data_IF_729847679561
#
_entry.id   IF_729847679561
#
_cell.length_a   1.000
_cell.length_b   1.000
_cell.length_c   1.000
_cell.angle_alpha   90.00
_cell.angle_beta   90.00
_cell.angle_gamma   90.00
#
_symmetry.space_group_name_H-M   'P 1'
#
loop_
_entity.id
_entity.type
_entity.pdbx_description
1 polymer ?
#
# COMPACT_ATOMS: atom_id res chain seq x y z
N UNK A 1 15.19 4.62 9.09
CA UNK A 1 13.39 3.81 8.16
C UNK A 1 13.40 2.44 8.44
N UNK A 2 12.12 2.00 8.89
CA UNK A 2 11.66 0.74 9.18
C UNK A 2 11.03 0.73 7.44
N UNK A 3 11.92 -0.24 6.31
CA UNK A 3 11.49 -1.07 5.11
C UNK A 3 10.66 -1.69 5.20
N UNK A 4 9.60 -2.55 5.18
CA UNK A 4 8.94 -3.46 4.43
C UNK A 4 9.26 -4.48 3.66
N UNK A 5 9.50 -3.84 2.33
CA UNK A 5 9.70 -4.44 1.19
C UNK A 5 10.53 -3.34 -0.09
N UNK A 6 11.43 -3.56 -1.04
CA UNK A 6 11.72 -2.97 -1.95
C UNK A 6 10.87 -3.21 -3.40
N UNK A 7 9.74 -3.00 -3.36
CA UNK A 7 9.47 -3.18 -5.15
C UNK A 7 10.41 -3.05 -6.03
N UNK A 8 10.78 -3.65 -7.21
CA UNK A 8 11.35 -2.69 -8.36
C UNK A 8 10.52 -3.07 -9.46
N UNK A 9 10.75 -1.90 -10.67
CA UNK A 9 10.38 -1.99 -12.13
C UNK A 9 8.64 -1.87 -11.87
N UNK A 10 8.25 -1.71 -11.13
CA UNK A 10 6.20 -1.39 -10.66
C UNK A 10 6.38 -0.36 -11.41
N UNK A 11 5.10 -0.70 -11.94
CA UNK A 11 4.24 0.43 -13.04
C UNK A 11 2.74 0.67 -12.59
N UNK A 12 2.49 0.75 -11.39
CA UNK A 12 1.25 0.71 -10.92
C UNK A 12 1.43 2.08 -9.56
N UNK A 13 2.68 2.13 -9.52
CA UNK A 13 2.92 3.55 -8.30
C UNK A 13 3.78 4.74 -9.23
N UNK A 14 2.53 5.28 -10.25
CA UNK A 14 3.08 6.49 -10.49
C UNK A 14 3.53 6.47 -12.29
N UNK A 15 4.05 7.58 -12.69
CA UNK A 15 4.15 7.72 -13.47
C UNK A 15 5.71 6.73 -14.32
N UNK A 16 5.51 6.02 -15.64
CA UNK A 16 6.80 5.08 -16.12
C UNK A 16 7.23 4.30 -15.49
N UNK A 17 8.26 3.43 -15.43
CA UNK A 17 8.71 2.69 -14.29
C UNK A 17 9.37 2.93 -13.22
N UNK A 18 9.11 2.55 -11.89
CA UNK A 18 9.44 2.94 -10.74
C UNK A 18 10.18 1.79 -9.54
N UNK A 19 11.15 2.11 -8.87
CA UNK A 19 11.42 1.34 -7.59
C UNK A 19 10.36 2.07 -6.54
N UNK A 20 9.64 1.06 -5.96
CA UNK A 20 8.53 1.57 -4.56
C UNK A 20 8.89 1.05 -3.68
N UNK A 21 9.03 1.96 -2.49
CA UNK A 21 10.21 1.75 -1.42
C UNK A 21 8.68 1.49 -0.41
N UNK A 22 7.76 0.46 0.27
CA UNK A 22 7.06 0.27 1.08
C UNK A 22 7.40 -0.01 2.61
N UNK A 23 7.27 0.71 3.26
CA UNK A 23 7.41 1.84 5.02
C UNK A 23 6.33 0.54 5.66
N UNK A 24 6.77 0.92 6.84
CA UNK A 24 5.87 -0.17 7.94
C UNK A 24 4.93 1.03 9.05
N UNK A 25 3.85 0.93 9.21
CA UNK A 25 3.10 1.59 10.00
C UNK A 25 2.06 2.50 9.52
N UNK A 26 1.14 2.54 9.68
CA UNK A 26 -0.02 3.18 9.08
C UNK A 26 -1.06 3.66 10.09
N UNK A 27 -1.89 4.64 10.24
CA UNK A 27 -3.05 4.84 10.47
C UNK A 27 -3.98 4.37 10.62
N UNK A 28 -4.26 4.10 9.51
CA UNK A 28 -5.70 3.25 9.23
C UNK A 28 -5.61 1.45 9.66
N UNK A 29 -6.45 1.13 9.05
CA UNK A 29 -6.75 -0.38 9.54
C UNK A 29 -8.12 -0.89 8.27
N UNK A 30 -7.63 -0.59 7.01
CA UNK A 30 -8.59 -0.55 5.91
C UNK A 30 -9.04 -2.29 5.95
N UNK A 31 -10.12 -2.29 5.94
CA UNK A 31 -10.77 -4.06 6.29
C UNK A 31 -10.17 -4.44 4.61
N UNK A 32 -9.73 -3.95 3.36
CA UNK A 32 -9.24 -4.41 2.10
C UNK A 32 -7.75 -4.14 2.35
N UNK A 33 -6.92 -4.14 2.87
CA UNK A 33 -5.70 -3.67 3.05
C UNK A 33 -4.63 -4.69 2.18
N UNK A 34 -3.91 -4.27 1.15
CA UNK A 34 -3.25 -5.07 0.49
C UNK A 34 -2.36 -5.44 1.13
N UNK A 35 -1.66 -4.79 1.73
CA UNK A 35 -0.26 -4.84 2.70
C UNK A 35 -0.47 -4.98 4.14
N UNK A 36 -1.10 -5.65 4.84
CA UNK A 36 -1.86 -6.11 5.84
C UNK A 36 -0.47 -6.05 7.30
N UNK A 37 0.50 -6.33 6.58
CA UNK A 37 1.69 -6.81 7.54
C UNK A 37 2.27 -5.53 7.17
N UNK A 38 2.00 -4.46 6.95
CA UNK A 38 2.80 -2.98 6.68
C UNK A 38 1.71 -1.89 7.95
N UNK A 39 0.61 -2.72 8.46
CA UNK A 39 0.18 -1.78 9.58
C UNK A 39 0.90 -1.69 10.97
N UNK A 40 1.18 -2.58 11.62
CA UNK A 40 2.42 -2.78 12.63
C UNK A 40 3.71 -1.89 12.14
N UNK A 41 4.01 -0.95 13.04
CA UNK A 41 5.22 -0.50 12.66
C UNK A 41 6.52 -1.43 13.07
N UNK A 42 6.33 -2.37 14.23
CA UNK A 42 7.02 -3.69 14.33
C UNK A 42 7.37 -4.00 13.71
N UNK A 43 8.69 -4.49 13.05
CA UNK A 43 9.14 -5.85 12.09
C UNK A 43 8.22 -7.10 13.57
N UNK A 44 8.10 -7.90 12.37
CA UNK A 44 8.18 -9.52 13.05
C UNK A 44 8.62 -9.86 12.01
N UNK A 45 8.58 -11.80 12.02
CA UNK A 45 8.89 -12.51 11.19
C UNK A 45 7.53 -13.66 10.14
N UNK A 46 7.52 -13.78 9.48
CA UNK A 46 6.44 -14.46 8.21
C UNK A 46 6.91 -15.54 8.24
N UNK A 47 5.45 -16.78 8.42
CA UNK A 47 5.92 -18.09 8.29
C UNK A 47 5.64 -18.31 6.55
N UNK A 48 6.45 -18.89 5.59
CA UNK A 48 5.64 -19.53 4.55
C UNK A 48 5.88 -20.77 4.01
N UNK A 49 4.65 -21.63 5.08
CA UNK A 49 4.64 -22.79 4.86
C UNK A 49 5.14 -23.89 4.03
N UNK A 50 4.55 -23.42 2.66
CA UNK A 50 4.89 -23.94 0.87
C UNK A 50 6.50 -23.99 1.06
N UNK A 51 7.25 -23.43 1.91
CA UNK A 51 8.94 -23.60 1.82
C UNK A 51 9.28 -24.71 2.72
N UNK A 52 8.62 -24.98 4.05
CA UNK A 52 8.82 -25.04 5.34
C UNK A 52 8.69 -26.71 5.20
N UNK A 53 10.24 -27.17 5.14
CA UNK A 53 10.54 -28.66 5.65
C UNK A 53 10.41 -29.46 6.79
N UNK A 54 9.79 -28.74 7.83
CA UNK A 54 9.84 -29.30 9.69
C UNK A 54 11.04 -29.31 9.91
N UNK A 55 11.89 -28.87 9.72
CA UNK A 55 13.77 -29.18 10.26
C UNK A 55 14.22 -28.62 11.54
N UNK A 56 13.17 -27.86 12.20
CA UNK A 56 13.20 -27.23 13.48
C UNK A 56 14.43 -26.62 13.59
N UNK A 57 15.05 -26.11 12.91
CA UNK A 57 16.39 -25.03 13.20
C UNK A 57 16.00 -23.61 13.55
N UNK A 58 14.95 -23.17 13.25
CA UNK A 58 14.20 -22.23 13.45
C UNK A 58 14.18 -22.14 15.32
N UNK A 59 13.66 -23.32 15.44
CA UNK A 59 13.12 -23.26 17.14
C UNK A 59 14.57 -23.29 18.24
N UNK A 60 15.52 -23.86 17.50
CA UNK A 60 16.94 -24.50 18.17
C UNK A 60 17.64 -23.08 18.51
N UNK A 61 17.77 -22.69 16.88
CA UNK A 61 18.74 -21.35 17.23
C UNK A 61 17.87 -20.14 17.93
N UNK A 62 16.64 -20.01 18.19
CA UNK A 62 16.02 -19.00 18.78
C UNK A 62 16.79 -18.33 20.15
N UNK A 63 17.22 -17.58 19.98
CA UNK A 63 17.85 -16.97 21.55
C UNK A 63 16.64 -16.66 22.46
N UNK A 64 15.54 -16.22 22.51
CA UNK A 64 14.29 -16.14 23.31
C UNK A 64 13.57 -17.25 23.74
N UNK A 65 13.57 -18.13 22.71
CA UNK A 65 12.43 -19.41 22.86
C UNK A 65 10.92 -18.77 22.32
N UNK A 66 10.95 -17.71 21.39
CA UNK A 66 10.13 -17.03 20.96
C UNK A 66 9.68 -17.65 19.42
N UNK A 67 10.02 -18.96 19.21
CA UNK A 67 9.18 -19.66 18.14
C UNK A 67 8.93 -21.21 18.61
N UNK A 68 8.14 -21.67 18.29
CA UNK A 68 7.51 -22.98 18.42
C UNK A 68 6.90 -23.85 17.08
N UNK A 69 7.03 -24.69 16.28
CA UNK A 69 6.76 -25.48 15.71
C UNK A 69 5.33 -26.81 16.02
N UNK A 70 4.44 -26.40 15.43
CA UNK A 70 3.45 -27.65 15.66
C UNK A 70 3.13 -28.25 14.67
N UNK A 71 1.50 -29.29 14.49
CA UNK A 71 1.07 -29.60 13.24
C UNK A 71 0.62 -28.30 12.19
N UNK A 72 0.47 -26.93 12.77
CA UNK A 72 0.12 -26.06 12.21
C UNK A 72 1.20 -25.12 11.63
N UNK A 73 1.96 -25.36 11.78
CA UNK A 73 3.14 -24.64 11.23
C UNK A 73 3.95 -24.12 12.24
N UNK A 74 4.59 -23.08 11.86
CA UNK A 74 5.94 -21.90 12.60
C UNK A 74 4.86 -20.71 12.99
N UNK A 75 5.22 -20.78 14.57
CA UNK A 75 4.67 -19.43 15.36
C UNK A 75 5.35 -18.93 15.97
N UNK A 76 5.33 -17.77 16.12
CA UNK A 76 5.89 -16.35 17.26
C UNK A 76 4.85 -16.47 18.31
N UNK A 77 5.74 -16.14 19.35
CA UNK A 77 5.08 -15.71 20.24
C UNK A 77 5.75 -14.25 21.39
N UNK A 78 4.83 -13.93 22.17
CA UNK A 78 5.45 -12.66 22.55
C UNK A 78 6.87 -12.59 22.88
N UNK A 79 7.41 -13.32 23.63
CA UNK A 79 8.81 -13.57 23.75
C UNK A 79 9.80 -13.06 22.37
N UNK A 80 9.16 -13.11 21.12
CA UNK A 80 9.56 -12.98 20.09
C UNK A 80 10.16 -11.42 19.91
N UNK A 81 11.28 -10.88 19.14
CA UNK A 81 11.90 -9.70 19.55
C UNK A 81 12.17 -9.17 17.88
N UNK A 82 11.90 -10.42 16.98
CA UNK A 82 12.13 -10.24 15.87
C UNK A 82 13.82 -9.91 15.30
N UNK A 83 14.85 -10.62 15.86
CA UNK A 83 15.93 -10.71 15.64
C UNK A 83 16.77 -10.88 14.66
N UNK A 84 15.58 -11.73 13.55
CA UNK A 84 15.91 -12.57 12.43
C UNK A 84 17.26 -14.05 12.30
N UNK A 85 17.43 -14.07 13.78
CA UNK A 85 18.24 -15.38 13.83
C UNK A 85 17.33 -16.40 12.77
N UNK A 86 16.37 -17.09 13.30
CA UNK A 86 15.41 -17.63 12.60
C UNK A 86 15.70 -17.80 11.27
N UNK A 87 15.40 -16.51 10.27
CA UNK A 87 15.59 -16.28 8.81
C UNK A 87 16.11 -16.48 8.26
N UNK A 88 17.40 -15.96 9.03
CA UNK A 88 18.91 -16.20 8.63
C UNK A 88 20.01 -17.70 8.50
N UNK A 89 19.25 -18.59 9.15
CA UNK A 89 19.40 -19.80 9.71
C UNK A 89 18.17 -20.82 9.12
N UNK A 90 17.61 -20.64 8.32
CA UNK A 90 16.14 -21.36 7.48
C UNK A 90 16.87 -21.75 6.79
N UNK A 91 17.02 -23.11 6.23
CA UNK A 91 17.49 -23.49 5.10
C UNK A 91 17.54 -23.45 3.83
N UNK A 92 15.58 -23.10 3.82
CA UNK A 92 15.03 -23.19 2.82
C UNK A 92 14.34 -21.92 2.79
N UNK A 93 14.49 -21.01 3.29
CA UNK A 93 13.97 -19.30 3.62
C UNK A 93 12.44 -19.61 3.45
N UNK A 94 12.17 -20.51 4.29
CA UNK A 94 10.35 -20.45 4.97
C UNK A 94 10.24 -19.29 6.02
N UNK A 95 11.05 -18.81 6.62
CA UNK A 95 10.84 -17.37 7.24
C UNK A 95 11.12 -16.13 6.82
N UNK A 96 10.86 -15.18 6.89
CA UNK A 96 10.46 -13.97 5.69
C UNK A 96 11.11 -13.08 7.38
N UNK A 97 12.26 -11.76 7.05
CA UNK A 97 11.38 -10.57 8.26
C UNK A 97 10.64 -9.59 7.59
N UNK A 98 9.97 -9.40 8.29
CA UNK A 98 8.86 -8.26 7.76
C UNK A 98 9.36 -7.08 8.39
N UNK A 99 9.75 -5.77 7.52
CA UNK A 99 10.60 -5.08 8.45
C UNK A 99 11.66 -4.71 8.73
N UNK A 100 12.90 -4.36 7.98
CA UNK A 100 14.23 -4.52 8.33
C UNK A 100 14.87 -2.95 7.95
N UNK A 101 15.49 -2.43 9.38
CA UNK A 101 15.98 -1.22 9.46
C UNK A 101 16.85 -0.82 8.04
N UNK A 102 16.70 0.62 7.87
CA UNK A 102 17.96 1.04 7.05
C UNK A 102 18.09 2.26 7.67
N UNK A 103 19.44 2.66 7.33
CA UNK A 103 19.91 4.29 7.39
C UNK A 103 19.08 4.64 5.77
N UNK A 104 19.23 6.16 5.96
CA UNK A 104 18.66 6.86 5.09
C UNK A 104 19.95 6.65 3.54
N UNK A 105 21.04 6.74 4.11
CA UNK A 105 22.16 6.40 2.94
C UNK A 105 22.80 4.75 2.72
N UNK A 106 22.07 3.66 2.77
CA UNK A 106 21.91 2.57 2.76
C UNK A 106 21.08 2.47 2.03
N UNK A 107 19.51 2.89 2.48
CA UNK A 107 18.15 2.53 1.47
C UNK A 107 18.48 3.68 0.12
N UNK A 108 19.06 4.64 -0.12
CA UNK A 108 19.53 5.36 -0.77
C UNK A 108 20.44 4.64 -2.29
N UNK A 109 21.50 4.26 -1.49
CA UNK A 109 22.34 3.48 -2.20
C UNK A 109 21.71 1.96 -2.78
N UNK A 110 21.27 1.69 -2.01
CA UNK A 110 20.11 0.22 -2.20
C UNK A 110 19.08 0.54 -3.82
N UNK A 111 18.39 1.73 -3.68
CA UNK A 111 17.27 1.80 -4.58
C UNK A 111 18.34 2.99 -6.00
N UNK A 112 19.01 3.68 -5.91
CA UNK A 112 19.63 4.24 -6.93
C UNK A 112 20.36 2.97 -8.14
N UNK A 113 20.67 1.68 -7.35
CA UNK A 113 21.34 0.58 -8.28
C UNK A 113 20.16 0.49 -8.76
N UNK A 114 18.80 0.59 -9.38
CA UNK A 114 17.95 0.63 -9.89
C UNK A 114 17.54 1.73 -11.40
N UNK A 115 18.30 2.44 -11.41
CA UNK A 115 18.57 3.98 -12.17
C UNK A 115 18.58 3.77 -13.61
N UNK A 116 19.24 2.85 -13.88
CA UNK A 116 19.39 2.75 -15.47
C UNK A 116 18.13 2.49 -16.35
N UNK A 117 17.06 1.63 -15.27
CA UNK A 117 15.53 1.19 -15.42
C UNK A 117 14.51 2.19 -15.57
N UNK A 118 14.91 3.34 -14.84
CA UNK A 118 13.90 3.86 -14.65
C UNK A 118 13.13 4.78 -16.06
N UNK A 119 14.52 4.98 -17.04
CA UNK A 119 14.19 5.86 -17.99
C UNK A 119 13.90 7.43 -17.80
N UNK A 120 13.37 7.97 -18.64
CA UNK A 120 12.70 9.79 -18.83
C UNK A 120 11.70 9.69 -17.60
N UNK A 121 10.78 8.74 -17.71
CA UNK A 121 9.32 9.39 -17.27
C UNK A 121 9.35 8.24 -15.59
N UNK A 122 10.46 7.73 -15.39
CA UNK A 122 10.14 6.75 -14.11
C UNK A 122 11.06 7.73 -12.88
N UNK A 123 11.09 6.61 -12.24
CA UNK A 123 12.08 7.13 -10.81
C UNK A 123 11.63 6.15 -9.58
N UNK A 124 11.06 7.18 -8.22
CA UNK A 124 11.03 6.38 -6.73
C UNK A 124 9.68 6.87 -6.28
N UNK A 125 8.82 6.00 -5.71
CA UNK A 125 7.64 6.14 -5.00
C UNK A 125 8.07 5.63 -3.65
N UNK A 126 7.80 6.44 -2.28
CA UNK A 126 7.72 6.03 -0.94
C UNK A 126 6.13 5.93 -0.96
N UNK A 127 6.06 4.46 -0.46
CA UNK A 127 4.52 4.02 -0.08
C UNK A 127 4.65 2.91 1.00
N UNK A 128 3.54 1.73 1.35
CA UNK A 128 3.58 1.00 2.19
C UNK A 128 2.36 0.98 3.36
N UNK A 129 2.60 1.25 4.57
CA UNK A 129 1.57 1.34 5.25
C UNK A 129 1.35 2.98 5.36
N UNK A 130 1.91 3.95 5.66
CA UNK A 130 1.93 5.77 5.17
C UNK A 130 3.67 6.04 6.11
N UNK A 131 3.63 6.73 4.96
CA UNK A 131 5.05 7.19 4.61
C UNK A 131 5.03 8.24 5.74
N UNK A 132 4.32 9.14 5.79
CA UNK A 132 4.18 9.83 6.59
C UNK A 132 4.28 9.90 8.03
N UNK A 133 3.96 8.76 8.81
CA UNK A 133 4.71 8.56 10.26
C UNK A 133 6.10 8.25 10.40
N UNK A 134 6.84 8.40 8.81
CA UNK A 134 8.40 8.27 9.45
C UNK A 134 9.02 9.27 7.82
N UNK A 135 8.12 10.83 8.34
CA UNK A 135 8.06 11.62 7.31
C UNK A 135 9.76 12.30 7.58
N UNK A 136 10.49 12.32 8.63
CA UNK A 136 11.64 13.03 8.47
C UNK A 136 12.66 12.31 7.81
N UNK A 137 12.72 10.92 7.90
CA UNK A 137 13.78 10.00 6.96
C UNK A 137 13.32 10.18 5.77
N UNK A 138 11.77 10.11 5.28
CA UNK A 138 11.64 10.21 3.90
C UNK A 138 11.76 11.64 3.65
N UNK A 139 11.33 12.69 3.78
CA UNK A 139 12.09 14.00 3.51
C UNK A 139 13.67 13.67 3.68
N UNK A 140 14.52 13.37 4.18
CA UNK A 140 16.12 13.51 3.57
C UNK A 140 16.00 12.80 2.85
N UNK A 141 15.37 11.21 2.67
CA UNK A 141 15.40 10.14 1.07
C UNK A 141 15.10 11.01 0.23
N UNK A 142 13.92 11.62 0.20
CA UNK A 142 13.33 12.26 -1.28
C UNK A 142 14.19 13.21 -1.42
N UNK A 143 14.67 14.24 -0.45
CA UNK A 143 15.89 15.13 -1.04
C UNK A 143 16.78 14.68 -1.83
N UNK A 144 17.83 13.35 -1.33
CA UNK A 144 18.58 12.64 -1.95
C UNK A 144 18.41 12.14 -3.37
N UNK A 145 16.99 11.78 -3.87
CA UNK A 145 16.91 12.01 -4.89
C UNK A 145 16.39 12.50 -5.59
N UNK A 146 15.80 13.64 -5.07
CA UNK A 146 15.62 15.45 -6.34
C UNK A 146 17.81 15.33 -6.27
N UNK A 147 18.14 15.72 -5.24
CA UNK A 147 19.61 15.97 -5.61
C UNK A 147 20.34 15.16 -7.04
N UNK A 148 19.40 14.06 -6.77
CA UNK A 148 20.50 12.99 -7.95
C UNK A 148 19.50 13.46 -9.47
N UNK A 149 18.62 13.80 -9.41
CA UNK A 149 17.67 14.00 -10.79
C UNK A 149 16.63 13.03 -11.05
N UNK A 150 16.22 12.72 -9.36
CA UNK A 150 15.12 11.26 -9.78
C UNK A 150 13.97 12.26 -9.41
N UNK A 151 12.78 11.58 -10.63
CA UNK A 151 11.49 11.70 -10.07
C UNK A 151 10.94 11.25 -8.91
N UNK A 152 10.23 11.65 -8.13
CA UNK A 152 10.44 11.36 -6.63
C UNK A 152 8.44 11.09 -6.47
N UNK A 153 7.80 10.08 -6.05
CA UNK A 153 6.77 10.34 -5.73
C UNK A 153 6.17 9.62 -4.40
N UNK A 154 5.37 10.22 -3.37
CA UNK A 154 4.90 9.69 -2.67
C UNK A 154 3.35 9.72 -2.58
N UNK A 155 3.36 8.28 -2.32
CA UNK A 155 1.97 7.42 -1.85
C UNK A 155 0.89 7.41 -0.23
N UNK A 156 0.53 8.65 -0.29
CA UNK A 156 -0.19 8.73 1.44
C UNK A 156 -1.85 8.69 1.56
N UNK A 157 -2.54 8.53 2.36
CA UNK A 157 -4.05 8.31 3.03
C UNK A 157 -4.05 9.71 3.28
N UNK A 158 -3.10 10.90 3.28
CA UNK A 158 -3.07 12.21 3.53
C UNK A 158 -4.05 12.42 5.38
N UNK A 159 -3.70 11.49 5.96
CA UNK A 159 -4.21 11.69 7.83
C UNK A 159 -2.95 11.76 8.45
N UNK A 160 -2.42 12.97 7.99
CA UNK A 160 -1.16 13.26 8.41
C UNK A 160 -1.51 15.21 9.14
N UNK A 161 -0.81 15.58 10.07
CA UNK A 161 -0.48 16.92 10.13
C UNK A 161 -0.54 18.00 8.95
N UNK A 162 -0.41 19.34 8.58
CA UNK A 162 0.00 20.08 7.64
C UNK A 162 1.40 20.43 7.31
N UNK A 163 1.67 20.82 8.68
CA UNK A 163 3.80 20.74 8.74
C UNK A 163 4.14 19.74 8.23
N UNK A 164 3.96 18.53 8.20
CA UNK A 164 4.42 17.06 7.60
C UNK A 164 4.18 16.77 5.37
N UNK A 165 3.21 17.70 4.95
CA UNK A 165 2.81 18.05 4.11
C UNK A 165 3.99 19.01 3.59
N UNK A 166 3.86 20.33 4.33
CA UNK A 166 4.53 21.19 3.63
C UNK A 166 6.38 21.12 4.13
N UNK A 167 6.82 20.14 4.65
CA UNK A 167 8.12 19.68 4.69
C UNK A 167 8.36 18.88 3.48
N UNK A 168 7.10 17.84 3.13
CA UNK A 168 7.43 17.32 1.70
C UNK A 168 6.97 17.69 0.71
N UNK A 169 6.62 18.60 0.35
CA UNK A 169 5.96 19.40 -0.98
C UNK A 169 7.52 19.68 -1.78
N UNK A 170 8.63 20.42 -0.86
CA UNK A 170 9.49 20.61 -1.99
C UNK A 170 10.70 19.42 -2.58
N UNK A 171 10.63 18.29 -1.66
CA UNK A 171 10.82 17.23 -2.19
C UNK A 171 10.11 15.99 -2.56
N UNK A 172 8.64 16.48 -3.50
CA UNK A 172 8.07 15.28 -4.07
C UNK A 172 7.45 15.91 -5.25
N UNK A 173 7.49 15.22 -6.52
CA UNK A 173 7.36 15.68 -8.07
C UNK A 173 5.86 15.31 -7.66
N UNK A 174 5.35 14.33 -7.26
CA UNK A 174 3.86 13.55 -7.39
C UNK A 174 3.20 13.17 -6.05
N UNK A 175 2.01 13.42 -5.91
CA UNK A 175 1.04 12.81 -4.73
C UNK A 175 0.27 11.79 -5.41
N UNK A 176 0.91 10.27 -4.52
CA UNK A 176 -0.69 9.37 -4.96
C UNK A 176 -1.66 9.50 -3.97
N UNK A 177 -2.53 10.33 -4.44
CA UNK A 177 -2.98 10.47 -2.87
C UNK A 177 -4.58 9.51 -2.33
N UNK A 178 -4.58 9.15 -1.44
CA UNK A 178 -5.85 8.04 -1.47
C UNK A 178 -6.82 8.77 -0.63
N UNK A 179 -8.26 9.07 -2.30
CA UNK A 179 -9.78 9.02 -1.39
C UNK A 179 -10.29 8.00 -1.47
N UNK A 180 -10.60 7.23 -0.53
CA UNK A 180 -11.13 5.91 -0.35
C UNK A 180 -12.69 5.67 -0.16
N UNK A 181 -13.55 7.01 0.85
CA UNK A 181 -14.65 7.03 1.24
C UNK A 181 -15.10 8.40 1.11
N UNK A 182 -16.17 8.87 0.39
CA UNK A 182 -16.55 9.89 0.77
C UNK A 182 -17.51 10.29 1.68
N UNK A 183 -18.16 9.57 2.37
CA UNK A 183 -19.17 9.64 3.42
C UNK A 183 -18.01 9.08 4.51
N UNK A 184 -18.02 10.26 6.01
CA UNK A 184 -16.94 9.51 6.99
C UNK A 184 -17.25 8.81 7.95
N UNK A 185 -18.52 8.45 7.97
CA UNK A 185 -18.73 7.80 9.05
C UNK A 185 -18.81 5.65 8.20
N UNK A 186 -18.77 5.93 7.03
CA UNK A 186 -18.60 4.50 6.49
C UNK A 186 -16.79 4.75 6.52
N UNK A 187 -16.39 6.00 5.66
CA UNK A 187 -14.84 5.56 6.12
C UNK A 187 -14.34 5.36 7.39
N UNK A 188 -14.65 6.13 8.59
CA UNK A 188 -14.11 5.43 10.01
C UNK A 188 -14.98 3.68 10.24
N UNK A 189 -15.51 3.45 9.86
CA UNK A 189 -16.14 1.58 9.49
C UNK A 189 -15.09 0.87 9.16
N UNK A 190 -14.72 1.44 7.84
CA UNK A 190 -13.84 0.39 6.86
C UNK A 190 -12.43 0.52 6.94
N UNK A 191 -11.76 2.23 7.36
CA UNK A 191 -10.62 2.66 7.97
C UNK A 191 -10.09 2.66 9.09
N UNK A 192 -11.27 2.89 10.08
CA UNK A 192 -10.73 2.84 11.75
C UNK A 192 -10.99 4.33 11.47
N UNK A 193 -10.79 5.16 10.62
CA UNK A 193 -10.29 6.49 10.88
C UNK A 193 -11.52 7.47 10.11
N UNK A 194 -11.74 8.63 10.63
CA UNK A 194 -12.74 9.60 10.03
C UNK A 194 -11.28 10.44 8.75
N UNK A 195 -12.31 10.79 7.84
CA UNK A 195 -11.83 11.35 6.46
C UNK A 195 -11.98 13.36 6.32
N UNK A 196 -12.33 13.62 7.08
CA UNK A 196 -12.09 15.08 7.21
C UNK A 196 -10.50 15.53 7.34
N UNK A 197 -10.02 15.05 7.69
CA UNK A 197 -8.08 15.63 7.90
C UNK A 197 -8.04 15.30 6.64
N UNK A 198 -8.50 14.03 5.74
CA UNK A 198 -7.75 14.03 4.67
C UNK A 198 -8.35 14.38 3.55
N UNK A 199 -9.78 14.73 4.33
CA UNK A 199 -10.07 15.84 2.42
C UNK A 199 -9.79 17.50 3.06
N UNK A 200 -9.06 17.78 4.17
CA UNK A 200 -9.18 19.22 4.05
C UNK A 200 -7.40 18.94 4.05
N UNK A 201 -6.58 17.79 3.95
CA UNK A 201 -5.33 17.78 3.57
C UNK A 201 -5.07 17.71 1.79
N UNK A 202 -6.32 17.28 1.20
CA UNK A 202 -6.41 17.12 -0.32
C UNK A 202 -6.63 18.59 -1.04
N UNK A 203 -7.74 19.19 -0.31
CA UNK A 203 -7.81 20.77 -0.83
C UNK A 203 -6.47 21.44 -0.55
N UNK A 204 -5.55 21.48 0.43
CA UNK A 204 -4.61 22.24 0.92
C UNK A 204 -3.68 22.08 -0.48
N UNK A 205 -3.28 20.73 -0.65
CA UNK A 205 -2.43 20.31 -1.93
C UNK A 205 -2.95 20.34 -3.16
N UNK A 206 -4.07 20.82 -3.49
CA UNK A 206 -4.77 21.06 -5.16
C UNK A 206 -4.29 22.41 -4.64
N UNK A 207 -4.71 23.18 -3.73
CA UNK A 207 -4.22 24.69 -3.65
C UNK A 207 -3.02 25.01 -3.94
N UNK A 208 -1.79 24.24 -3.80
CA UNK A 208 -0.22 24.08 -3.91
C UNK A 208 0.17 24.49 -5.14
N UNK A 209 -1.11 23.86 -5.95
CA UNK A 209 -0.60 23.34 -7.86
C UNK A 209 0.41 22.02 -8.13
N UNK A 210 0.54 21.52 -7.09
CA UNK A 210 1.71 19.91 -6.90
C UNK A 210 0.71 19.28 -7.71
N UNK A 211 1.66 18.18 -8.81
CA UNK A 211 1.10 17.32 -9.51
C UNK A 211 0.70 15.90 -7.97
N UNK A 212 -1.09 15.90 -8.89
CA UNK A 212 -1.53 14.65 -7.73
C UNK A 212 -2.60 13.88 -8.81
N UNK A 213 -2.24 12.27 -8.26
CA UNK A 213 -3.18 11.24 -8.71
C UNK A 213 -3.52 10.93 -8.04
N UNK A 214 -5.02 10.82 -8.00
CA UNK A 214 -6.05 10.77 -6.80
C UNK A 214 -6.34 9.07 -7.13
N UNK A 215 -6.09 8.14 -5.94
CA UNK A 215 -6.46 6.79 -6.31
C UNK A 215 -7.38 6.17 -5.25
N UNK A 216 -8.42 5.55 -5.98
CA UNK A 216 -9.70 4.94 -5.14
C UNK A 216 -10.17 3.26 -4.95
N UNK A 217 -9.65 3.05 -4.05
CA UNK A 217 -9.87 1.45 -4.13
C UNK A 217 -11.57 1.04 -4.61
N UNK A 218 -12.09 -0.18 -5.46
CA UNK A 218 -13.02 0.00 -5.40
C UNK A 218 -13.49 -1.21 -5.23
N UNK A 219 -13.83 -1.73 -4.12
CA UNK A 219 -13.71 -2.58 -3.32
C UNK A 219 -15.78 -3.11 -3.07
N UNK A 220 -15.82 -4.03 -3.65
CA UNK A 220 -17.34 -4.84 -3.36
C UNK A 220 -17.95 -4.54 -1.85
N UNK A 221 -19.27 -4.01 -1.82
CA UNK A 221 -19.77 -4.10 -0.46
C UNK A 221 -19.40 -2.84 0.08
N UNK A 222 -18.58 -2.12 -0.47
CA UNK A 222 -17.59 -1.05 0.13
C UNK A 222 -17.59 0.47 -0.30
N UNK A 223 -16.88 0.31 -1.16
CA UNK A 223 -16.28 1.63 -1.68
C UNK A 223 -17.05 1.89 -3.39
N UNK A 224 -17.50 0.65 -3.82
CA UNK A 224 -18.12 0.61 -5.37
C UNK A 224 -19.14 1.25 -5.19
N UNK A 225 -20.02 1.75 -4.63
CA UNK A 225 -21.36 2.37 -4.30
C UNK A 225 -21.27 3.90 -5.69
N UNK A 226 -22.45 4.07 -6.24
CA UNK A 226 -22.50 5.07 -6.81
C UNK A 226 -22.23 6.45 -6.28
N UNK A 227 -22.81 6.50 -5.00
CA UNK A 227 -23.05 7.86 -4.06
C UNK A 227 -21.50 7.89 -3.92
N UNK A 228 -21.07 7.03 -3.50
CA UNK A 228 -19.52 7.16 -3.14
C UNK A 228 -18.59 7.83 -4.27
N UNK A 229 -19.05 7.70 -5.49
CA UNK A 229 -18.32 7.82 -6.79
C UNK A 229 -18.44 8.72 -7.06
N UNK A 230 -19.79 9.25 -7.33
CA UNK A 230 -20.20 10.65 -7.35
C UNK A 230 -19.46 11.86 -6.55
N UNK A 231 -19.93 11.48 -4.85
CA UNK A 231 -19.38 12.44 -3.80
C UNK A 231 -17.83 12.50 -4.13
N UNK A 232 -17.04 11.29 -4.61
CA UNK A 232 -15.37 11.94 -4.25
C UNK A 232 -15.26 12.94 -5.43
N UNK A 233 -16.17 12.82 -7.16
CA UNK A 233 -16.07 12.83 -8.36
C UNK A 233 -16.14 14.78 -8.11
N UNK A 234 -17.14 14.63 -6.95
CA UNK A 234 -17.69 16.40 -6.35
C UNK A 234 -16.10 17.16 -5.83
N UNK A 235 -15.53 16.49 -4.91
CA UNK A 235 -14.08 17.04 -4.36
C UNK A 235 -12.69 16.99 -5.37
N UNK A 236 -12.87 16.00 -6.51
CA UNK A 236 -11.92 15.69 -7.18
C UNK A 236 -11.64 16.78 -8.07
N UNK A 237 -12.83 16.64 -8.62
CA UNK A 237 -13.55 17.56 -10.01
C UNK A 237 -12.25 17.01 -11.46
N UNK A 238 -12.16 18.59 -11.96
CA UNK A 238 -10.68 18.55 -12.91
C UNK A 238 -9.29 19.50 -12.22
N UNK A 239 -9.24 18.52 -10.59
CA UNK A 239 -8.27 19.84 -10.34
C UNK A 239 -6.85 18.81 -10.28
N UNK A 240 -6.97 17.47 -10.54
CA UNK A 240 -6.04 16.56 -10.37
C UNK A 240 -5.20 16.02 -11.91
N UNK A 241 -4.54 15.37 -11.92
CA UNK A 241 -3.45 15.18 -13.08
C UNK A 241 -4.27 13.27 -13.60
N UNK A 242 -4.64 12.69 -12.91
CA UNK A 242 -5.40 11.67 -12.70
C UNK A 242 -6.12 11.06 -11.80
N UNK A 243 -7.28 10.73 -11.91
CA UNK A 243 -7.92 10.13 -10.96
C UNK A 243 -7.87 8.63 -11.48
N UNK A 244 -7.42 7.32 -10.26
CA UNK A 244 -7.41 5.82 -10.80
C UNK A 244 -8.39 5.32 -9.77
N UNK A 245 -9.66 4.33 -10.50
CA UNK A 245 -10.25 3.71 -9.84
C UNK A 245 -9.73 2.35 -10.03
N UNK A 246 -9.01 1.87 -9.02
CA UNK A 246 -8.43 0.46 -8.64
C UNK A 246 -9.28 -0.10 -8.32
N UNK A 247 -9.14 -1.37 -9.19
CA UNK A 247 -10.57 -2.50 -9.47
C UNK A 247 -9.62 -3.14 -8.10
N UNK A 248 -11.06 -3.93 -7.62
CA UNK A 248 -10.75 -4.98 -6.40
C UNK A 248 -9.93 -6.06 -6.89
N UNK A 249 -8.86 -6.79 -6.04
CA UNK A 249 -8.16 -7.85 -6.70
C UNK A 249 -8.22 -8.73 -5.10
N UNK A 250 -8.01 -10.08 -4.81
CA UNK A 250 -8.39 -10.56 -3.54
C UNK A 250 -6.68 -11.15 -3.61
N UNK A 251 -5.10 -10.77 -4.30
CA UNK A 251 -4.14 -11.47 -4.51
C UNK A 251 -3.57 -11.32 -2.81
N UNK A 252 -3.55 -10.45 -1.89
CA UNK A 252 -3.50 -10.52 -0.50
C UNK A 252 -4.07 -11.46 0.60
N UNK A 253 -5.05 -12.39 -0.08
CA UNK A 253 -5.68 -12.79 1.10
C UNK A 253 -4.41 -14.17 1.76
N UNK A 254 -3.52 -14.29 1.17
CA UNK A 254 -2.72 -15.40 2.01
C UNK A 254 -1.53 -14.56 2.63
N UNK A 255 -1.87 -13.06 2.67
CA UNK A 255 -1.18 -12.67 3.58
C UNK A 255 -1.69 -12.43 5.10
N UNK A 256 -3.20 -12.49 5.01
CA UNK A 256 -3.72 -12.72 6.71
C UNK A 256 -3.52 -13.75 6.97
N UNK A 257 -3.92 -14.83 6.02
CA UNK A 257 -3.87 -16.18 6.48
C UNK A 257 -2.78 -16.58 7.60
N UNK A 258 -1.20 -15.53 6.59
CA UNK A 258 0.05 -15.61 7.26
C UNK A 258 -0.20 -15.11 8.80
N UNK A 259 -0.58 -13.61 8.75
CA UNK A 259 -0.39 -12.77 9.89
C UNK A 259 -1.63 -13.68 11.21
N UNK A 260 -2.34 -14.83 10.73
CA UNK A 260 -3.48 -15.46 11.67
C UNK A 260 -4.51 -14.52 11.65
N UNK A 261 -4.91 -13.85 10.66
CA UNK A 261 -6.40 -12.88 10.77
C UNK A 261 -7.09 -13.50 9.23
N UNK A 262 -8.70 -13.49 10.15
CA UNK A 262 -9.46 -13.65 9.08
C UNK A 262 -9.46 -12.05 8.25
N UNK A 263 -10.04 -12.72 6.86
CA UNK A 263 -9.80 -11.54 6.15
C UNK A 263 -11.45 -11.28 5.22
N UNK A 264 -12.19 -10.27 5.68
CA UNK A 264 -13.72 -10.55 5.13
C UNK A 264 -14.09 -10.64 4.05
N UNK A 265 -12.81 -9.74 2.81
CA UNK A 265 -12.94 -9.94 1.35
C UNK A 265 -12.51 -11.78 0.82
N UNK A 266 -11.91 -12.17 1.35
CA UNK A 266 -10.95 -13.97 1.07
C UNK A 266 -12.30 -14.46 -0.24
N UNK A 267 -13.59 -14.51 0.28
CA UNK A 267 -14.29 -15.07 -0.76
C UNK A 267 -14.89 -14.28 -1.92
N UNK A 268 -14.24 -12.71 -1.98
CA UNK A 268 -15.00 -11.75 -2.96
C UNK A 268 -14.26 -12.10 -4.63
N UNK A 269 -14.74 -11.85 -5.41
CA UNK A 269 -14.32 -12.61 -6.90
C UNK A 269 -13.50 -10.49 -7.24
N UNK A 270 -12.76 -11.38 -8.51
CA UNK A 270 -12.59 -9.71 -9.02
C UNK A 270 -13.82 -8.87 -9.60
N UNK A 271 -13.63 -7.40 -9.47
CA UNK A 271 -14.69 -6.56 -10.07
C UNK A 271 -15.09 -6.72 -11.96
N UNK A 272 -15.78 -6.76 -11.63
CA UNK A 272 -16.75 -7.19 -13.14
C UNK A 272 -16.27 -6.10 -13.93
N UNK A 273 -15.74 -5.90 -15.41
CA UNK A 273 -15.38 -5.04 -16.02
C UNK A 273 -16.18 -3.62 -16.39
N UNK A 274 -17.49 -4.36 -16.57
CA UNK A 274 -18.77 -3.71 -16.72
C UNK A 274 -19.35 -2.39 -15.78
N UNK A 275 -18.98 -2.95 -14.48
CA UNK A 275 -18.99 -1.80 -13.19
C UNK A 275 -17.96 -1.40 -13.32
N UNK A 276 -16.62 -1.27 -13.40
CA UNK A 276 -15.09 -0.43 -13.34
C UNK A 276 -15.76 0.62 -14.54
N UNK A 277 -16.03 0.42 -15.46
CA UNK A 277 -16.87 1.39 -16.86
C UNK A 277 -17.63 2.06 -16.75
N UNK A 278 -18.85 1.75 -15.97
CA UNK A 278 -19.98 2.42 -15.25
C UNK A 278 -19.24 3.55 -14.02
N UNK A 279 -18.50 2.74 -13.48
CA UNK A 279 -18.07 3.73 -12.21
C UNK A 279 -16.85 4.88 -12.80
N UNK A 280 -16.14 4.49 -13.94
CA UNK A 280 -15.70 5.34 -14.50
C UNK A 280 -16.46 6.64 -15.66
N UNK A 281 -17.47 6.10 -16.23
CA UNK A 281 -18.32 7.06 -16.66
C UNK A 281 -19.05 7.85 -15.73
N UNK A 282 -19.34 7.54 -14.89
CA UNK A 282 -20.20 7.71 -13.36
C UNK A 282 -18.94 9.58 -12.86
N UNK A 283 -18.18 8.77 -12.93
CA UNK A 283 -16.80 9.79 -12.14
C UNK A 283 -16.88 11.05 -12.98
N UNK A 284 -16.34 10.90 -14.52
CA UNK A 284 -16.36 11.74 -15.57
C UNK A 284 -18.11 12.60 -16.18
N UNK A 285 -18.73 12.00 -15.65
CA UNK A 285 -19.97 12.54 -15.69
C UNK A 285 -20.35 13.47 -14.59
N UNK A 286 -19.67 13.23 -13.72
CA UNK A 286 -20.25 14.05 -12.17
C UNK A 286 -18.68 15.09 -12.00
N UNK A 287 -18.08 15.25 -12.97
CA UNK A 287 -17.13 16.32 -12.76
C UNK A 287 -15.77 15.50 -12.66
N UNK A 288 -15.43 14.68 -12.91
CA UNK A 288 -14.03 14.12 -13.14
C UNK A 288 -13.87 14.08 -14.16
N UNK A 289 -13.21 14.68 -15.01
CA UNK A 289 -12.82 13.93 -16.40
C UNK A 289 -11.59 13.40 -16.86
N UNK A 290 -10.94 13.31 -15.50
CA UNK A 290 -9.64 12.88 -15.74
C UNK A 290 -9.45 11.67 -14.81
N UNK A 291 -10.77 10.74 -14.40
CA UNK A 291 -10.92 9.55 -13.85
C UNK A 291 -10.78 8.33 -15.08
N UNK A 292 -10.02 7.13 -14.85
CA UNK A 292 -9.79 5.98 -15.40
C UNK A 292 -9.98 5.11 -14.72
N UNK A 293 -10.30 4.08 -14.52
CA UNK A 293 -10.27 2.53 -13.86
C UNK A 293 -8.80 1.90 -14.22
N UNK A 294 -8.48 1.23 -13.30
CA UNK A 294 -7.16 0.10 -13.32
C UNK A 294 -7.36 -0.68 -12.54
N UNK A 295 -6.29 -1.77 -12.95
CA UNK A 295 -6.47 -3.03 -12.64
C UNK A 295 -7.46 -4.00 -13.04
N UNK A 296 -6.83 -5.61 -12.88
CA UNK A 296 -7.64 -6.50 -13.50
C UNK A 296 -8.92 -6.91 -12.96
N UNK A 297 -9.98 -7.10 -14.06
CA UNK A 297 -11.43 -7.37 -14.17
C UNK A 297 -11.87 -8.53 -14.39
N UNK A 298 -12.62 -8.93 -14.02
CA UNK A 298 -13.70 -10.16 -14.67
C UNK A 298 -13.76 -9.93 -16.12
N UNK A 299 -13.72 -11.03 -16.97
CA UNK A 299 -14.80 -10.38 -17.96
C UNK A 299 -16.32 -11.00 -18.04
N UNK A 300 -17.07 -10.65 -18.59
CA UNK A 300 -18.43 -10.81 -18.42
C UNK A 300 -18.49 -12.80 -18.61
N UNK A 301 -19.45 -13.29 -18.35
CA UNK A 301 -19.76 -14.70 -18.44
C UNK A 301 -18.78 -16.22 -17.89
N UNK A 302 -18.16 -15.79 -17.11
CA UNK A 302 -17.45 -17.13 -16.36
C UNK A 302 -17.72 -17.02 -14.90
N UNK A 303 -18.75 -17.79 -14.50
CA UNK A 303 -19.19 -18.59 -13.39
C UNK A 303 -20.54 -17.47 -12.49
N UNK A 304 -22.09 -17.84 -13.34
CA UNK A 304 -23.29 -18.65 -13.07
C UNK A 304 -22.85 -19.65 -12.69
N UNK A 305 -22.13 -20.75 -11.90
CA UNK A 305 -23.02 -21.92 -11.40
C UNK A 305 -22.59 -21.49 -9.79
N UNK A 306 -23.97 -21.37 -9.85
CA UNK A 306 -24.07 -21.96 -8.10
C UNK A 306 -24.61 -23.12 -7.86
N UNK A 307 -23.30 -23.80 -7.32
CA UNK A 307 -23.64 -25.27 -7.07
C UNK A 307 -25.31 -25.61 -6.29
N UNK A 308 -26.36 -26.34 -6.97
CA UNK A 308 -26.90 -26.78 -6.04
C UNK A 308 -26.73 -27.26 -4.59
#
# INVERSE_FOLDING_TARGET
>A
MKVLDIQRMSTEDGPGLRTTVFLKGCPLTCAWCHNPESISPKSHVEWLGVRCIGCRTCVDVCPQQGIRLDENGVHTSDECVACGTCTRECPTGALEMKGTDYTVDDLFATVMKDRAYWGENGGVTLSGGEVTLQWREALELLAKFKDAGVHTAVDTCGLVRREVLDALLPVTDLFLYDLKLFDSEEHRRFTGQPNELILENFEYLVGTGTAIWVRTPIIPGATDTDANIAGLAGVVRDRVERWELCAFNNLCADKYTRLGQEWQFKGVGLMRKVRMENLEALARKAGAPKAVYTGSCALEDTFDETPS
#
